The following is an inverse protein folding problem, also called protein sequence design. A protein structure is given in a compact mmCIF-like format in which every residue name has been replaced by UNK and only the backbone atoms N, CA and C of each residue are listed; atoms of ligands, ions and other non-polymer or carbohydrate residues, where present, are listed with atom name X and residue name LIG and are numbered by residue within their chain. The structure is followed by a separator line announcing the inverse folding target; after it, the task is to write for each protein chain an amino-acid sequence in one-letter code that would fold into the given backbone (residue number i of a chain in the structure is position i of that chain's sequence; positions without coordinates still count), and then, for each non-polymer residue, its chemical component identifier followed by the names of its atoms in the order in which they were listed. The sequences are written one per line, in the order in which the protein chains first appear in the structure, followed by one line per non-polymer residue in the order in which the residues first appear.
data_IF_119326578849
#
_entry.id   IF_119326578849
#
_cell.length_a   1.000
_cell.length_b   1.000
_cell.length_c   1.000
_cell.angle_alpha   90.00
_cell.angle_beta   90.00
_cell.angle_gamma   90.00
#
_symmetry.space_group_name_H-M   'P 1'
#
loop_
_entity.id
_entity.type
_entity.pdbx_description
1 polymer ?
#
# COMPACT_ATOMS: atom_id res chain seq x y z
N UNK A 1 9.40 44.35 47.38
CA UNK A 1 9.93 44.64 45.73
C UNK A 1 9.70 43.15 45.27
N UNK A 2 8.59 42.42 45.22
CA UNK A 2 8.03 41.08 45.27
C UNK A 2 8.41 40.79 44.14
N UNK A 3 9.15 39.71 43.26
CA UNK A 3 9.20 38.99 42.10
C UNK A 3 8.12 37.80 41.87
N UNK A 4 7.54 38.32 41.07
CA UNK A 4 6.16 37.37 40.47
C UNK A 4 7.12 36.02 39.83
N UNK A 5 6.30 35.37 39.92
CA UNK A 5 7.19 33.69 39.73
C UNK A 5 7.12 33.88 37.91
N UNK A 6 7.62 33.39 36.95
CA UNK A 6 7.70 32.79 36.04
C UNK A 6 7.43 31.91 35.42
N UNK A 7 5.68 31.47 35.24
CA UNK A 7 5.39 30.63 34.17
C UNK A 7 6.24 29.46 33.18
N UNK A 8 6.48 28.97 33.53
CA UNK A 8 6.94 27.60 32.53
C UNK A 8 6.01 26.93 31.98
N UNK A 9 5.61 27.26 30.75
CA UNK A 9 4.86 26.66 29.78
C UNK A 9 5.70 25.00 30.15
N UNK A 10 5.16 23.99 30.43
CA UNK A 10 5.43 22.47 30.64
C UNK A 10 4.70 22.37 29.31
N UNK A 11 5.65 22.40 27.69
CA UNK A 11 5.10 22.01 26.57
C UNK A 11 4.48 20.51 27.03
N UNK A 12 3.15 20.15 26.38
CA UNK A 12 2.75 19.08 26.52
C UNK A 12 3.55 17.95 25.63
N UNK A 13 4.62 17.42 26.53
CA UNK A 13 5.47 16.34 25.66
C UNK A 13 3.60 14.89 25.51
N UNK A 14 3.28 15.20 23.95
CA UNK A 14 2.31 13.68 23.49
C UNK A 14 3.19 12.70 23.86
N UNK A 15 2.96 11.44 24.76
CA UNK A 15 3.71 10.35 24.59
C UNK A 15 3.32 9.85 23.20
N UNK A 16 4.71 9.13 22.84
CA UNK A 16 4.24 8.50 21.39
C UNK A 16 3.72 7.42 21.68
N UNK A 17 2.22 6.63 21.48
CA UNK A 17 1.74 5.45 21.58
C UNK A 17 2.73 4.40 20.73
N UNK A 18 2.76 3.11 21.09
CA UNK A 18 3.08 2.07 20.51
C UNK A 18 1.53 1.28 20.10
N UNK A 19 0.60 1.02 18.99
CA UNK A 19 -0.46 0.81 18.70
C UNK A 19 0.02 -1.15 17.51
N UNK A 20 -0.25 -1.90 18.47
CA UNK A 20 -0.78 -3.29 18.07
C UNK A 20 -1.06 -2.67 16.70
N UNK A 21 -0.59 -3.39 15.87
CA UNK A 21 -1.55 -2.90 14.51
C UNK A 21 -2.13 -4.92 13.74
N UNK A 22 -3.49 -4.73 13.72
CA UNK A 22 -3.89 -5.86 13.68
C UNK A 22 -3.45 -6.36 12.19
N UNK A 23 -2.65 -8.01 11.77
CA UNK A 23 -2.17 -8.57 10.86
C UNK A 23 -3.08 -8.61 9.61
N UNK A 24 -2.84 -8.40 8.72
CA UNK A 24 -3.78 -8.69 7.29
C UNK A 24 -3.24 -9.51 6.66
N UNK A 25 -3.40 -10.73 6.36
CA UNK A 25 -2.29 -11.10 5.27
C UNK A 25 -3.17 -11.48 3.89
N UNK A 26 -2.78 -10.43 3.35
CA UNK A 26 -3.40 -10.26 1.76
C UNK A 26 -2.81 -11.05 1.03
N UNK A 27 -4.03 -12.11 0.70
CA UNK A 27 -3.28 -13.31 -0.74
C UNK A 27 -2.77 -13.11 -1.74
N UNK A 28 -3.53 -12.03 -2.30
CA UNK A 28 -2.76 -11.77 -3.62
C UNK A 28 -2.64 -10.35 -3.57
N UNK A 29 -1.28 -9.64 -4.22
CA UNK A 29 -0.62 -8.68 -4.36
C UNK A 29 -0.46 -7.78 -5.61
N UNK A 30 -0.55 -6.70 -6.09
CA UNK A 30 -0.18 -6.29 -7.83
C UNK A 30 0.91 -4.83 -7.12
N UNK A 31 1.90 -5.79 -8.18
CA UNK A 31 2.91 -4.90 -7.83
C UNK A 31 3.26 -3.60 -8.72
N UNK A 32 2.27 -2.44 -8.13
CA UNK A 32 1.87 -1.15 -8.63
C UNK A 32 3.30 -0.25 -9.74
N UNK A 33 4.42 -0.97 -9.72
CA UNK A 33 5.57 -0.34 -10.96
C UNK A 33 5.52 -1.09 -11.86
N UNK A 34 4.90 -2.33 -11.80
CA UNK A 34 4.64 -3.41 -13.17
C UNK A 34 3.32 -2.67 -13.99
N UNK A 35 2.08 -1.87 -13.49
CA UNK A 35 1.26 -1.88 -14.16
C UNK A 35 1.76 -0.86 -15.06
N UNK A 36 1.05 -0.97 -16.79
CA UNK A 36 1.52 -0.80 -17.97
C UNK A 36 0.10 -1.29 -18.91
N UNK A 37 0.35 -0.54 -19.91
CA UNK A 37 -0.70 -0.55 -21.27
C UNK A 37 0.55 -0.78 -22.03
N UNK A 38 0.01 -2.30 -22.40
CA UNK A 38 1.08 -2.35 -24.13
C UNK A 38 0.20 -2.58 -25.06
N UNK A 39 0.54 -1.61 -26.50
CA UNK A 39 -0.10 -1.38 -27.79
C UNK A 39 -0.06 -3.25 -28.23
N UNK A 40 -1.84 -2.98 -28.87
CA UNK A 40 -1.27 -4.33 -29.86
C UNK A 40 -0.53 -4.58 -31.04
N UNK A 41 -0.06 -5.32 -31.45
CA UNK A 41 0.28 -6.02 -32.51
C UNK A 41 -0.31 -5.62 -33.60
N UNK A 42 -0.34 -5.18 -34.86
CA UNK A 42 -1.16 -4.93 -36.35
C UNK A 42 -2.45 -4.12 -35.25
N UNK A 43 -3.80 -5.11 -36.02
CA UNK A 43 -4.88 -4.39 -35.51
C UNK A 43 -5.49 -5.27 -33.93
N UNK A 44 -4.90 -5.73 -33.11
CA UNK A 44 -4.92 -6.29 -31.57
C UNK A 44 -5.16 -5.26 -31.25
N UNK A 45 -6.01 -4.99 -29.84
CA UNK A 45 -6.53 -4.21 -29.11
C UNK A 45 -5.54 -4.38 -27.99
N UNK A 46 -4.93 -2.95 -27.52
CA UNK A 46 -4.19 -2.83 -26.43
C UNK A 46 -4.71 -3.66 -24.94
N UNK A 47 -3.83 -3.89 -24.38
CA UNK A 47 -4.06 -4.96 -23.25
C UNK A 47 -3.47 -4.41 -22.25
N UNK A 48 -3.82 -4.45 -20.99
CA UNK A 48 -2.98 -4.42 -19.72
C UNK A 48 -2.30 -5.40 -19.04
N UNK A 49 -1.11 -4.84 -18.70
CA UNK A 49 -0.08 -6.10 -18.59
C UNK A 49 0.52 -5.46 -16.98
N UNK A 50 0.29 -6.25 -16.08
CA UNK A 50 1.07 -6.10 -14.60
C UNK A 50 1.43 -7.86 -14.40
N UNK A 51 2.05 -7.32 -13.22
CA UNK A 51 2.76 -8.62 -12.31
C UNK A 51 2.46 -8.35 -10.35
N UNK A 52 2.09 -9.73 -10.49
CA UNK A 52 1.16 -10.00 -8.73
C UNK A 52 2.01 -11.23 -8.25
N UNK A 53 1.78 -11.05 -7.23
CA UNK A 53 2.59 -12.30 -6.13
C UNK A 53 1.25 -12.93 -5.87
N UNK A 54 0.52 -13.96 -6.27
CA UNK A 54 -0.52 -14.83 -5.23
C UNK A 54 0.16 -15.32 -4.58
N UNK A 55 -0.77 -16.23 -2.92
CA UNK A 55 -0.28 -16.91 -1.95
C UNK A 55 -1.91 -18.44 -2.93
N UNK A 56 -2.20 -17.67 -2.87
CA UNK A 56 -3.89 -18.89 -2.95
C UNK A 56 -4.55 -18.31 -4.53
N UNK A 57 -4.93 -18.93 -5.16
CA UNK A 57 -5.77 -18.59 -6.68
C UNK A 57 -6.69 -17.89 -6.23
N UNK A 58 -7.07 -17.22 -7.76
CA UNK A 58 -7.45 -15.51 -7.53
C UNK A 58 -8.19 -15.16 -9.29
N UNK A 59 -9.43 -14.41 -8.80
CA UNK A 59 -9.62 -13.39 -9.99
C UNK A 59 -9.20 -12.14 -10.35
N UNK A 60 -8.55 -12.01 -11.16
CA UNK A 60 -8.33 -10.81 -11.40
C UNK A 60 -9.50 -10.24 -12.38
N UNK A 61 -9.52 -8.33 -11.90
CA UNK A 61 -10.85 -8.44 -13.45
C UNK A 61 -10.11 -6.96 -13.41
N UNK A 62 -10.33 -5.94 -14.44
CA UNK A 62 -10.43 -4.89 -14.53
C UNK A 62 -11.68 -4.36 -14.84
N UNK A 63 -11.62 -2.68 -14.80
CA UNK A 63 -12.77 -1.80 -15.15
C UNK A 63 -12.46 -0.09 -15.29
N UNK A 64 -13.29 0.81 -15.77
CA UNK A 64 -12.63 1.57 -16.50
C UNK A 64 -13.81 2.17 -15.25
N UNK A 65 -13.66 3.95 -14.45
CA UNK A 65 -14.47 4.56 -14.41
C UNK A 65 -14.76 6.12 -15.25
N UNK A 66 -15.89 6.58 -16.29
CA UNK A 66 -15.40 7.83 -16.63
C UNK A 66 -16.69 8.24 -16.48
N UNK A 67 -16.66 9.50 -15.00
CA UNK A 67 -17.66 10.26 -15.12
C UNK A 67 -18.75 10.10 -13.74
N UNK A 68 -17.99 8.56 -12.91
CA UNK A 68 -18.81 8.30 -11.88
C UNK A 68 -19.63 7.00 -13.22
N UNK A 69 -19.05 6.12 -14.28
CA UNK A 69 -19.78 5.76 -14.75
C UNK A 69 -18.76 4.19 -14.71
N UNK A 70 -18.82 2.86 -14.06
CA UNK A 70 -17.42 2.26 -14.63
C UNK A 70 -18.57 0.93 -15.39
N UNK A 71 -17.43 1.12 -16.21
CA UNK A 71 -17.46 -0.39 -17.52
C UNK A 71 -16.15 -1.23 -16.90
N UNK A 72 -17.55 -2.34 -16.76
CA UNK A 72 -16.04 -3.68 -16.56
C UNK A 72 -15.77 -4.43 -17.63
N UNK A 73 -14.25 -5.20 -17.59
CA UNK A 73 -13.71 -5.15 -18.97
C UNK A 73 -13.80 -6.73 -19.25
N UNK A 74 -13.51 -7.34 -18.08
CA UNK A 74 -13.30 -8.96 -18.53
C UNK A 74 -12.79 -9.46 -17.05
N UNK A 75 -12.83 -10.80 -16.81
CA UNK A 75 -12.09 -11.13 -15.74
C UNK A 75 -11.45 -12.67 -15.42
N UNK A 76 -10.32 -12.74 -15.18
CA UNK A 76 -9.43 -14.49 -15.13
C UNK A 76 -9.35 -15.04 -14.08
N UNK A 77 -9.16 -16.11 -13.69
CA UNK A 77 -9.11 -16.48 -12.98
C UNK A 77 -7.63 -17.49 -13.07
N UNK A 78 -6.53 -17.35 -11.95
CA UNK A 78 -5.48 -17.76 -12.20
C UNK A 78 -5.06 -18.49 -10.59
N UNK A 79 -4.33 -19.64 -10.99
CA UNK A 79 -3.53 -20.32 -9.46
C UNK A 79 -2.61 -19.53 -8.91
N UNK A 80 -2.58 -20.04 -8.08
CA UNK A 80 -1.15 -19.00 -7.01
C UNK A 80 0.01 -19.50 -7.72
N UNK A 81 0.62 -18.29 -7.57
CA UNK A 81 2.35 -18.40 -8.20
C UNK A 81 2.57 -16.82 -7.63
N UNK A 82 4.00 -16.75 -7.69
CA UNK A 82 4.75 -15.54 -7.33
C UNK A 82 5.06 -15.14 -9.10
N UNK A 83 5.76 -13.61 -8.72
CA UNK A 83 5.52 -13.00 -9.93
C UNK A 83 5.22 -13.16 -11.45
N UNK A 84 3.81 -13.51 -11.37
CA UNK A 84 3.04 -13.82 -12.17
C UNK A 84 2.23 -12.61 -12.99
N UNK A 85 2.59 -12.74 -14.59
CA UNK A 85 2.42 -11.97 -15.14
C UNK A 85 0.81 -12.13 -15.68
N UNK A 86 0.16 -10.58 -15.38
CA UNK A 86 -1.39 -10.68 -16.08
C UNK A 86 -1.40 -10.08 -16.91
N UNK A 87 -1.69 -10.38 -18.19
CA UNK A 87 -2.38 -9.52 -19.12
C UNK A 87 -4.22 -9.42 -19.31
N UNK A 88 -5.14 -8.44 -18.89
CA UNK A 88 -6.13 -8.43 -19.16
C UNK A 88 -6.56 -7.48 -20.95
N UNK A 89 -7.58 -7.72 -21.59
CA UNK A 89 -8.13 -6.33 -22.36
C UNK A 89 -8.19 -5.53 -22.02
N UNK A 90 -7.60 -4.12 -22.35
CA UNK A 90 -8.05 -2.81 -21.82
C UNK A 90 -9.61 -2.76 -22.62
N UNK A 91 -10.40 -1.77 -21.78
CA UNK A 91 -11.94 -1.34 -21.83
C UNK A 91 -12.22 -1.23 -23.25
N UNK A 92 -12.88 -1.50 -23.98
CA UNK A 92 -13.56 -0.78 -25.01
C UNK A 92 -13.73 0.81 -24.84
N UNK A 93 -13.43 1.72 -25.38
CA UNK A 93 -13.43 3.40 -25.01
C UNK A 93 -12.69 3.89 -24.77
N UNK A 94 -11.91 2.75 -23.94
CA UNK A 94 -10.35 3.22 -22.94
C UNK A 94 -9.75 4.26 -23.78
N UNK A 95 -9.30 4.23 -24.99
CA UNK A 95 -8.48 5.08 -25.64
C UNK A 95 -8.91 5.95 -25.81
N UNK A 96 -10.51 6.77 -26.64
CA UNK A 96 -11.48 7.82 -26.43
C UNK A 96 -11.81 8.35 -25.07
N UNK A 97 -11.56 7.47 -24.34
CA UNK A 97 -11.80 8.28 -22.60
C UNK A 97 -10.60 8.68 -22.14
N UNK A 98 -9.44 8.07 -22.53
CA UNK A 98 -7.71 8.45 -21.99
C UNK A 98 -7.31 9.95 -23.02
N UNK A 99 -7.97 10.27 -23.58
CA UNK A 99 -7.77 11.31 -24.39
C UNK A 99 -8.84 12.76 -24.27
N UNK A 100 -9.60 12.25 -23.02
CA UNK A 100 -10.54 13.24 -22.65
C UNK A 100 -10.10 13.97 -21.38
N UNK A 101 -10.63 14.73 -20.36
CA UNK A 101 -10.29 15.18 -19.05
C UNK A 101 -12.26 15.52 -18.51
N UNK A 102 -12.50 15.23 -17.32
CA UNK A 102 -10.73 14.63 -16.52
C UNK A 102 -10.75 13.44 -16.85
N UNK A 103 -9.11 13.19 -16.86
CA UNK A 103 -8.67 11.10 -16.95
C UNK A 103 -9.55 10.09 -16.07
N UNK A 104 -9.97 9.24 -17.11
CA UNK A 104 -10.55 7.67 -17.02
C UNK A 104 -9.64 7.37 -15.35
N UNK A 105 -10.63 6.64 -14.52
CA UNK A 105 -9.62 6.12 -13.45
C UNK A 105 -9.80 4.39 -14.03
N UNK A 106 -8.37 3.43 -14.44
CA UNK A 106 -8.68 2.29 -14.49
C UNK A 106 -8.44 1.93 -12.91
N UNK A 107 -9.49 0.82 -12.64
CA UNK A 107 -9.56 -0.50 -11.37
C UNK A 107 -8.96 -1.53 -11.75
N UNK A 108 -8.20 -2.07 -11.49
CA UNK A 108 -7.61 -3.56 -11.24
C UNK A 108 -8.05 -4.16 -9.79
N UNK A 109 -8.66 -5.14 -10.17
CA UNK A 109 -9.32 -5.81 -8.76
C UNK A 109 -8.76 -7.09 -8.64
N UNK A 110 -8.21 -7.97 -7.60
CA UNK A 110 -7.78 -8.69 -7.09
C UNK A 110 -8.58 -9.49 -6.14
N UNK A 111 -9.28 -10.39 -6.48
CA UNK A 111 -10.07 -11.28 -5.34
C UNK A 111 -9.81 -12.69 -5.47
N UNK A 112 -9.18 -13.50 -4.23
CA UNK A 112 -9.10 -14.26 -3.44
C UNK A 112 -9.95 -15.36 -3.94
N UNK A 113 -9.87 -16.04 -4.67
CA UNK A 113 -11.22 -17.39 -4.58
C UNK A 113 -11.57 -18.23 -3.59
N UNK A 114 -10.16 -18.28 -2.64
CA UNK A 114 -10.74 -18.86 -1.16
C UNK A 114 -11.37 -17.99 0.04
N UNK A 115 -12.08 -18.79 1.37
CA UNK A 115 -12.14 -17.64 2.20
C UNK A 115 -11.41 -17.35 3.37
N UNK A 116 -10.89 -16.04 2.61
CA UNK A 116 -9.83 -15.23 3.52
C UNK A 116 -9.89 -14.22 4.44
N UNK A 117 -9.09 -13.14 5.32
CA UNK A 117 -9.70 -12.15 5.81
C UNK A 117 -9.93 -11.09 4.87
N UNK A 118 -9.13 -11.10 4.08
CA UNK A 118 -8.98 -10.26 2.86
C UNK A 118 -10.19 -10.11 1.55
N UNK A 119 -10.99 -9.79 1.11
CA UNK A 119 -12.15 -9.61 0.39
C UNK A 119 -11.83 -9.86 -1.14
N UNK A 120 -10.62 -8.55 -1.05
CA UNK A 120 -10.13 -8.03 -2.56
C UNK A 120 -9.58 -6.93 -2.47
N UNK A 121 -8.17 -7.10 -3.16
CA UNK A 121 -7.42 -5.55 -3.18
C UNK A 121 -7.38 -4.75 -4.51
N UNK A 122 -7.95 -3.78 -4.58
CA UNK A 122 -8.20 -2.67 -5.85
C UNK A 122 -7.01 -1.46 -5.78
N UNK A 123 -6.98 -1.91 -7.06
CA UNK A 123 -5.25 -0.67 -7.61
C UNK A 123 -5.94 0.27 -8.58
N UNK A 124 -6.17 1.52 -8.07
CA UNK A 124 -6.99 2.77 -8.86
C UNK A 124 -5.18 3.64 -9.87
N UNK A 125 -5.80 3.60 -10.99
CA UNK A 125 -4.86 4.20 -11.90
C UNK A 125 -5.14 5.16 -12.72
N UNK A 126 -4.65 6.34 -12.74
CA UNK A 126 -5.46 7.22 -13.90
C UNK A 126 -4.59 6.94 -15.47
N UNK A 127 -5.38 6.57 -16.10
CA UNK A 127 -5.02 6.30 -17.41
C UNK A 127 -4.68 7.67 -18.71
N UNK A 128 -4.28 7.89 -18.87
CA UNK A 128 -3.64 8.97 -20.01
C UNK A 128 -3.15 8.62 -21.75
N UNK A 129 -3.47 9.11 -22.72
CA UNK A 129 -3.46 8.79 -23.74
C UNK A 129 -2.48 9.94 -24.28
N UNK A 130 -1.20 9.72 -24.52
CA UNK A 130 0.01 11.29 -25.49
C UNK A 130 -0.13 10.37 -26.86
N UNK A 131 -0.36 10.83 -28.09
CA UNK A 131 -0.01 10.61 -29.27
C UNK A 131 -0.86 9.02 -29.00
N UNK A 132 0.18 8.07 -29.36
CA UNK A 132 -0.09 6.46 -29.56
C UNK A 132 -0.17 5.88 -28.30
N UNK A 133 0.51 6.17 -27.37
CA UNK A 133 1.02 5.76 -26.09
C UNK A 133 0.53 5.78 -24.73
N UNK A 134 -0.13 5.04 -24.22
CA UNK A 134 -0.56 5.01 -22.96
C UNK A 134 0.35 5.05 -21.37
N UNK A 135 -0.05 6.16 -21.07
CA UNK A 135 0.61 6.33 -19.62
C UNK A 135 -0.43 5.84 -18.65
N UNK A 136 0.29 4.87 -17.63
CA UNK A 136 -0.79 4.44 -16.30
C UNK A 136 0.37 5.40 -15.52
N UNK A 137 -0.78 5.89 -14.39
CA UNK A 137 -0.21 6.64 -12.89
C UNK A 137 -1.51 5.88 -11.83
N UNK A 138 -0.86 5.12 -11.15
CA UNK A 138 -1.19 4.61 -9.92
C UNK A 138 -1.21 5.58 -8.92
N UNK A 139 -2.43 5.66 -8.72
CA UNK A 139 -3.40 6.57 -7.67
C UNK A 139 -3.30 5.86 -6.29
N UNK A 140 -3.51 4.97 -6.09
CA UNK A 140 -4.04 4.22 -4.87
C UNK A 140 -3.92 2.72 -4.91
N UNK A 141 -3.80 2.21 -3.73
CA UNK A 141 -4.08 0.66 -3.50
C UNK A 141 -4.93 0.48 -2.41
N UNK A 142 -6.13 -0.49 -2.19
CA UNK A 142 -7.15 -0.74 -0.98
C UNK A 142 -6.84 -1.94 -1.02
N UNK A 143 -7.07 -2.40 0.02
CA UNK A 143 -7.57 -4.14 0.51
C UNK A 143 -8.50 -3.79 0.87
N UNK A 144 -9.65 -4.47 1.05
CA UNK A 144 -10.72 -4.51 1.00
C UNK A 144 -11.14 -5.96 1.86
N UNK A 145 -11.37 -5.72 3.59
CA UNK A 145 -11.31 -6.31 4.37
C UNK A 145 -13.05 -7.09 4.57
N UNK A 146 -13.23 -8.43 5.23
CA UNK A 146 -14.29 -9.00 5.09
C UNK A 146 -14.77 -8.20 6.90
N UNK A 147 -15.76 -7.86 6.69
CA UNK A 147 -16.50 -7.36 7.96
C UNK A 147 -16.82 -8.19 8.97
N UNK A 148 -17.01 -9.26 9.12
CA UNK A 148 -17.43 -10.47 9.97
C UNK A 148 -16.20 -10.64 11.22
N UNK A 149 -15.05 -10.85 10.12
CA UNK A 149 -13.91 -10.90 11.05
C UNK A 149 -13.35 -9.82 11.90
N UNK A 150 -13.73 -8.47 11.81
CA UNK A 150 -12.91 -7.27 12.29
C UNK A 150 -13.69 -7.24 13.45
N UNK A 151 -12.98 -7.69 14.96
CA UNK A 151 -13.22 -7.71 16.11
C UNK A 151 -13.42 -6.18 16.49
N UNK A 152 -14.81 -5.40 16.88
CA UNK A 152 -15.45 -4.58 17.15
C UNK A 152 -16.32 -3.64 16.46
N UNK A 153 -16.35 -3.71 14.95
CA UNK A 153 -16.82 -3.21 14.61
C UNK A 153 -18.81 -3.98 13.73
N UNK A 154 -19.64 -3.78 13.81
CA UNK A 154 -20.42 -4.29 13.74
C UNK A 154 -20.70 -4.33 12.14
N UNK A 155 -21.30 -5.05 11.54
CA UNK A 155 -21.59 -5.02 9.79
C UNK A 155 -21.89 -3.90 9.38
N UNK A 156 -20.99 -3.51 8.85
CA UNK A 156 -20.85 -2.08 8.44
C UNK A 156 -21.05 -2.10 6.83
N UNK A 157 -21.57 -1.59 5.76
CA UNK A 157 -21.98 -1.47 4.55
C UNK A 157 -21.55 -0.47 4.19
N UNK A 158 -20.40 0.21 3.61
CA UNK A 158 -19.56 -1.11 2.47
C UNK A 158 -18.12 -1.46 3.73
N UNK A 159 -17.76 -2.60 3.19
CA UNK A 159 -16.70 -3.25 4.03
C UNK A 159 -15.71 -2.47 3.68
N UNK A 160 -14.85 -2.41 5.05
CA UNK A 160 -13.69 -1.19 5.52
C UNK A 160 -12.75 -1.94 4.79
N UNK A 161 -12.11 -0.61 4.14
CA UNK A 161 -10.90 -0.68 2.75
C UNK A 161 -9.92 -0.09 3.82
N UNK A 162 -8.73 -0.67 3.75
CA UNK A 162 -7.24 0.04 4.19
C UNK A 162 -6.45 0.39 3.13
N UNK A 163 -5.81 1.48 3.10
CA UNK A 163 -5.22 2.40 2.24
C UNK A 163 -3.74 1.40 2.27
N UNK A 164 -2.84 1.02 1.15
CA UNK A 164 -1.96 0.52 1.37
C UNK A 164 -1.18 1.29 0.79
N UNK A 165 -0.18 1.45 1.77
CA UNK A 165 1.45 2.53 1.96
C UNK A 165 2.37 1.67 1.92
N UNK A 166 3.90 2.50 1.26
CA UNK A 166 4.94 2.04 1.29
C UNK A 166 5.64 2.52 2.49
N UNK A 167 6.55 1.38 3.14
CA UNK A 167 7.41 2.20 4.12
C UNK A 167 8.81 1.92 3.60
N UNK A 168 9.50 2.98 3.64
CA UNK A 168 10.52 3.35 3.19
C UNK A 168 12.01 2.84 4.42
N UNK A 169 12.64 2.08 3.53
CA UNK A 169 13.72 1.90 4.21
C UNK A 169 13.72 0.03 4.31
N UNK A 170 12.42 -0.57 3.66
CA UNK A 170 12.69 -2.02 4.06
C UNK A 170 12.92 -2.28 2.42
N UNK A 171 14.15 -2.79 2.30
CA UNK A 171 14.96 -3.08 1.11
C UNK A 171 14.46 -4.57 0.65
N UNK A 172 13.55 -3.95 -0.59
CA UNK A 172 13.14 -4.86 -1.61
C UNK A 172 13.92 -5.56 -2.41
N UNK A 173 14.72 -6.14 -1.74
CA UNK A 173 16.22 -7.02 -2.88
C UNK A 173 15.82 -8.55 -2.73
N UNK A 174 15.30 -9.41 -4.35
CA UNK A 174 14.96 -10.43 -4.50
C UNK A 174 15.37 -11.72 -2.63
N UNK A 175 14.60 -12.42 -3.06
CA UNK A 175 14.23 -13.69 -1.82
C UNK A 175 15.61 -13.91 -1.18
N UNK A 176 15.35 -14.02 0.26
CA UNK A 176 16.04 -14.33 1.07
C UNK A 176 16.82 -13.09 2.08
N UNK A 177 17.08 -11.72 1.26
CA UNK A 177 17.52 -10.63 1.62
C UNK A 177 16.73 -10.39 3.43
N UNK A 178 17.21 -10.54 4.61
CA UNK A 178 16.58 -10.12 5.49
C UNK A 178 16.04 -8.43 5.52
N UNK A 179 15.18 -8.65 5.53
CA UNK A 179 14.38 -7.14 5.75
C UNK A 179 15.04 -6.43 6.70
N UNK A 180 15.34 -6.57 7.81
CA UNK A 180 15.23 -6.20 8.82
C UNK A 180 17.06 -5.96 9.07
N UNK A 181 18.11 -6.69 7.94
CA UNK A 181 19.30 -6.86 8.56
C UNK A 181 20.12 -5.84 8.55
N UNK A 182 19.56 -4.17 7.89
CA UNK A 182 19.68 -3.25 8.45
C UNK A 182 19.87 -2.33 9.46
N UNK A 183 21.18 -1.59 9.85
CA UNK A 183 21.26 -1.35 11.18
C UNK A 183 20.14 -0.08 11.55
N UNK A 184 19.94 0.27 12.74
CA UNK A 184 19.33 0.96 13.33
C UNK A 184 20.05 2.37 12.93
N UNK A 185 19.77 3.46 12.81
CA UNK A 185 19.82 4.97 12.34
C UNK A 185 20.31 5.81 13.49
N UNK A 186 20.29 5.33 14.76
CA UNK A 186 20.65 5.93 15.67
C UNK A 186 21.25 5.21 16.61
N UNK A 187 21.49 3.57 16.88
CA UNK A 187 22.36 3.19 17.95
C UNK A 187 23.35 2.38 17.10
N UNK A 188 23.36 2.24 15.53
CA UNK A 188 24.01 1.41 14.56
C UNK A 188 24.20 0.22 15.09
N UNK A 189 23.96 -0.53 15.91
CA UNK A 189 24.17 -1.96 16.95
C UNK A 189 23.21 -2.85 16.38
N UNK A 190 21.68 -2.31 16.70
CA UNK A 190 20.63 -3.39 16.43
C UNK A 190 20.03 -3.12 14.91
N UNK A 191 19.05 -3.91 14.80
CA UNK A 191 18.73 -4.13 13.51
C UNK A 191 17.42 -3.49 13.39
N UNK A 192 16.87 -2.72 12.66
CA UNK A 192 16.22 -1.71 12.61
C UNK A 192 14.76 -2.15 12.33
N UNK A 193 13.70 -2.27 12.92
CA UNK A 193 12.51 -2.87 13.24
C UNK A 193 11.04 -1.88 13.54
N UNK A 194 11.29 -0.65 13.27
CA UNK A 194 10.41 0.32 13.81
C UNK A 194 10.47 1.10 12.91
N UNK A 195 9.00 1.92 12.28
CA UNK A 195 8.52 2.40 11.26
C UNK A 195 7.75 4.01 12.14
N UNK A 196 8.26 5.11 12.01
CA UNK A 196 7.84 6.28 12.25
C UNK A 196 7.14 6.74 11.48
N UNK A 197 6.01 6.97 11.96
CA UNK A 197 4.60 7.53 11.34
C UNK A 197 4.91 9.32 11.66
N UNK A 198 4.32 9.79 10.39
CA UNK A 198 3.16 9.60 9.45
C UNK A 198 4.04 9.06 7.75
N UNK A 199 6.20 9.63 8.59
CA UNK A 199 6.61 9.86 7.41
C UNK A 199 7.10 8.79 6.53
N UNK A 200 6.34 6.75 7.44
CA UNK A 200 7.10 5.69 6.97
C UNK A 200 8.16 5.00 6.60
N UNK A 201 9.21 5.68 7.44
CA UNK A 201 10.92 5.70 7.31
C UNK A 201 10.82 4.19 8.31
N UNK A 202 11.13 2.88 7.65
CA UNK A 202 11.85 2.08 8.81
C UNK A 202 13.64 2.50 8.89
N UNK A 203 13.62 2.84 10.23
CA UNK A 203 14.87 3.36 10.48
C UNK A 203 15.43 3.46 11.76
N UNK A 204 14.59 2.57 13.01
CA UNK A 204 15.23 2.39 14.19
C UNK A 204 14.76 1.41 14.84
N UNK A 205 15.84 0.83 15.94
CA UNK A 205 14.86 -0.80 16.49
C UNK A 205 13.95 -0.06 17.37
N UNK A 206 13.85 -0.81 18.22
CA UNK A 206 12.86 -1.70 19.39
C UNK A 206 13.37 -0.35 20.66
N UNK A 207 14.79 -0.45 20.91
CA UNK A 207 15.25 0.15 22.09
C UNK A 207 15.45 1.54 22.44
N UNK A 208 15.65 1.86 20.84
CA UNK A 208 15.50 3.52 19.74
C UNK A 208 14.17 3.98 20.01
N UNK A 209 13.42 3.21 19.53
CA UNK A 209 11.83 3.64 19.70
C UNK A 209 11.49 3.80 21.27
N UNK A 210 11.85 3.00 21.99
CA UNK A 210 11.35 3.35 23.23
C UNK A 210 12.22 4.62 23.93
N UNK A 211 12.96 5.09 23.56
CA UNK A 211 13.78 6.07 24.17
C UNK A 211 13.03 7.62 23.61
N UNK A 212 13.07 7.19 22.08
CA UNK A 212 12.53 8.26 20.97
C UNK A 212 10.82 8.42 21.79
N UNK A 213 9.77 7.63 22.49
CA UNK A 213 8.77 8.03 22.93
C UNK A 213 8.60 9.08 24.36
N UNK A 214 10.10 9.12 24.87
CA UNK A 214 9.82 10.11 25.95
C UNK A 214 10.66 11.32 25.77
N UNK A 215 10.94 11.80 24.82
CA UNK A 215 12.15 12.72 24.31
C UNK A 215 11.56 13.77 23.04
N UNK A 216 9.97 13.42 23.05
CA UNK A 216 9.37 14.52 21.47
C UNK A 216 9.87 14.16 20.31
N UNK A 217 9.30 13.66 19.79
CA UNK A 217 10.67 12.66 18.91
C UNK A 217 10.44 13.08 17.32
N UNK A 218 11.27 13.11 16.66
CA UNK A 218 11.46 13.28 15.14
C UNK A 218 12.20 12.32 14.17
N UNK A 219 11.93 12.13 13.27
CA UNK A 219 12.32 11.24 12.10
C UNK A 219 13.73 11.30 12.13
N UNK A 220 15.03 10.30 12.28
CA UNK A 220 16.07 10.24 11.68
C UNK A 220 16.81 10.56 11.02
N UNK A 221 15.92 10.07 9.79
CA UNK A 221 16.15 10.47 8.09
C UNK A 221 15.52 12.10 7.58
N UNK A 222 14.11 12.13 8.03
CA UNK A 222 13.43 13.14 7.69
C UNK A 222 13.27 14.37 8.26
N UNK A 223 13.22 14.33 9.66
CA UNK A 223 12.75 15.03 10.99
C UNK A 223 11.67 15.37 10.81
N UNK A 224 10.95 14.74 10.41
CA UNK A 224 9.24 14.96 10.47
C UNK A 224 9.00 14.76 11.81
N UNK A 225 8.12 15.40 12.34
CA UNK A 225 7.27 14.90 13.59
C UNK A 225 6.98 13.53 13.76
N UNK A 226 7.11 12.62 14.61
CA UNK A 226 6.75 11.43 14.90
C UNK A 226 5.66 11.44 15.86
N UNK A 227 4.04 11.10 15.58
CA UNK A 227 3.04 11.02 15.77
C UNK A 227 2.77 9.20 16.75
N UNK A 228 3.34 8.70 15.88
CA UNK A 228 2.78 6.88 15.80
C UNK A 228 4.30 6.22 15.82
N UNK A 229 4.78 5.10 16.55
CA UNK A 229 5.55 4.47 16.17
C UNK A 229 5.37 2.79 16.00
N UNK A 230 5.46 2.15 14.64
CA UNK A 230 5.06 0.49 14.48
C UNK A 230 6.35 -0.20 14.22
N UNK A 231 5.75 -1.34 15.32
CA UNK A 231 6.85 -2.14 15.28
C UNK A 231 6.38 -3.16 14.57
N UNK A 232 7.64 -3.80 13.37
CA UNK A 232 7.45 -4.82 12.48
C UNK A 232 8.01 -5.81 13.47
N UNK A 233 7.68 -6.85 13.18
CA UNK A 233 8.16 -8.41 13.71
C UNK A 233 8.83 -9.27 12.96
N UNK A 234 9.47 -10.44 12.58
CA UNK A 234 10.46 -10.92 11.93
C UNK A 234 9.07 -11.81 11.19
N UNK A 235 8.09 -11.95 11.75
CA UNK A 235 6.86 -12.85 11.04
C UNK A 235 5.99 -12.15 10.29
N UNK A 236 6.33 -10.52 10.21
CA UNK A 236 5.48 -9.60 9.58
C UNK A 236 6.35 -9.66 8.08
N UNK A 237 7.18 -10.41 7.91
CA UNK A 237 7.74 -9.83 6.62
C UNK A 237 8.24 -11.48 5.75
N UNK A 238 7.77 -12.41 6.52
CA UNK A 238 7.46 -13.73 5.49
C UNK A 238 6.00 -13.90 4.94
N UNK A 239 6.36 -13.65 3.47
CA UNK A 239 5.74 -13.70 2.78
C UNK A 239 5.72 -15.26 1.84
#
# INVERSE_FOLDING_TARGET
MARQPVAVHRRSTHAVGLRPVPRVRNAAHLDRNSLKVEAGEGDAAPRLVFTLDAMEPFQASASLEVGGKQSSVGQVALPASLQQQCRLPLPAGAAAAARGSPAPVLIVELQPLEDGEVLSEATYASLQMCGSSYTVEVLRQEVCLRSDRIIGHARSSPPPALVVQDIFGLSGGSAEADLLAEPCAVCLGAPRNTVVLPCRHCCICEECAARMRTSGSKCPICRQAATQLLQLQEEDLTI
#
